data_IF_308007429522
#
_entry.id   IF_308007429522
#
_cell.length_a   1.000
_cell.length_b   1.000
_cell.length_c   1.000
_cell.angle_alpha   90.00
_cell.angle_beta   90.00
_cell.angle_gamma   90.00
#
_symmetry.space_group_name_H-M   'P 1'
#
loop_
_entity.id
_entity.type
_entity.pdbx_description
1 polymer ?
#
# COMPACT_ATOMS: atom_id res chain seq x y z
N UNK A 1 44.38 18.95 27.66
CA UNK A 1 42.93 18.48 26.44
C UNK A 1 43.45 17.08 26.09
N UNK A 2 42.63 15.85 26.37
CA UNK A 2 43.07 14.68 26.50
C UNK A 2 42.53 14.24 24.84
N UNK A 3 43.47 14.04 23.59
CA UNK A 3 43.10 13.63 23.29
C UNK A 3 42.78 11.56 22.90
N UNK A 4 41.58 11.21 23.24
CA UNK A 4 41.45 9.81 22.98
C UNK A 4 41.89 9.28 22.13
N UNK A 5 42.76 9.22 21.55
CA UNK A 5 43.37 7.99 20.07
C UNK A 5 42.95 6.83 20.17
N UNK A 6 41.13 6.94 19.66
CA UNK A 6 40.55 5.48 19.48
C UNK A 6 41.17 4.60 18.20
N UNK A 7 41.60 3.52 18.94
CA UNK A 7 42.21 2.84 17.41
C UNK A 7 41.50 2.33 15.98
N UNK A 8 42.33 2.46 15.11
CA UNK A 8 41.49 2.28 13.66
C UNK A 8 40.64 1.31 14.00
N UNK A 9 40.51 -0.09 14.25
CA UNK A 9 39.86 -0.92 13.78
C UNK A 9 38.24 -0.83 15.04
N UNK A 10 38.54 -0.07 16.16
CA UNK A 10 37.13 0.22 16.94
C UNK A 10 36.41 1.30 16.06
N UNK A 11 36.96 2.33 15.03
CA UNK A 11 36.37 3.14 14.45
C UNK A 11 35.66 2.77 13.13
N UNK A 12 36.12 1.67 12.55
CA UNK A 12 35.29 0.89 11.91
C UNK A 12 34.06 0.44 12.32
N UNK A 13 34.60 -0.62 13.44
CA UNK A 13 33.01 -0.84 14.11
C UNK A 13 32.00 -0.22 14.44
N UNK A 14 32.78 0.85 15.21
CA UNK A 14 31.57 2.18 15.18
C UNK A 14 31.16 2.29 14.31
N UNK A 15 31.43 2.66 13.36
CA UNK A 15 30.86 3.51 11.56
C UNK A 15 30.03 2.06 11.37
N UNK A 16 30.50 0.44 11.16
CA UNK A 16 29.74 -0.25 10.87
C UNK A 16 28.15 -0.51 11.24
N UNK A 17 28.11 -0.34 12.76
CA UNK A 17 26.71 -0.64 14.13
C UNK A 17 26.47 0.98 13.66
N UNK A 18 26.63 2.20 13.40
CA UNK A 18 25.81 3.47 13.11
C UNK A 18 25.59 2.80 11.72
N UNK A 19 25.83 2.52 10.54
CA UNK A 19 25.28 2.40 9.72
C UNK A 19 24.34 1.05 9.85
N UNK A 20 24.27 0.00 10.49
CA UNK A 20 23.42 -1.10 10.56
C UNK A 20 22.43 -0.55 11.57
N UNK A 21 22.72 0.38 12.88
CA UNK A 21 21.54 1.15 12.99
C UNK A 21 20.52 1.91 12.44
N UNK A 22 21.21 2.85 11.38
CA UNK A 22 20.20 3.38 10.52
C UNK A 22 19.56 3.04 9.78
N UNK A 23 20.35 1.70 9.41
CA UNK A 23 19.56 1.06 7.89
C UNK A 23 18.37 0.04 8.45
N UNK A 24 18.52 -0.41 9.71
CA UNK A 24 17.38 -0.66 10.60
C UNK A 24 16.55 0.67 10.96
N UNK A 25 16.87 1.72 11.37
CA UNK A 25 15.41 2.77 11.70
C UNK A 25 15.05 2.84 10.64
N UNK A 26 15.63 3.14 8.96
CA UNK A 26 15.07 3.75 8.29
C UNK A 26 14.20 2.50 7.47
N UNK A 27 14.66 1.35 7.78
CA UNK A 27 13.61 0.14 7.84
C UNK A 27 12.37 0.22 8.57
N UNK A 28 12.78 0.22 9.45
CA UNK A 28 11.72 0.44 10.91
C UNK A 28 10.68 1.41 10.58
N UNK A 29 10.79 2.45 10.19
CA UNK A 29 10.15 3.90 9.99
C UNK A 29 9.42 3.87 9.08
N UNK A 30 9.95 3.02 7.78
CA UNK A 30 8.85 3.06 6.27
C UNK A 30 8.18 1.83 6.67
N UNK A 31 8.41 0.82 7.78
CA UNK A 31 7.00 -0.41 7.73
C UNK A 31 6.03 0.46 8.43
N UNK A 32 6.45 1.26 9.44
CA UNK A 32 5.71 1.32 10.14
C UNK A 32 4.86 2.86 9.19
N UNK A 33 5.10 3.74 8.94
CA UNK A 33 4.53 4.20 7.73
C UNK A 33 3.63 3.81 6.93
N UNK A 34 4.01 2.59 5.91
CA UNK A 34 3.17 2.37 5.31
C UNK A 34 1.64 0.98 6.01
N UNK A 35 2.19 0.85 7.04
CA UNK A 35 0.85 0.11 8.17
C UNK A 35 -0.04 1.55 8.49
N UNK A 36 0.37 2.42 8.94
CA UNK A 36 -0.49 3.40 9.21
C UNK A 36 -1.10 3.90 8.31
N UNK A 37 -0.53 4.37 7.11
CA UNK A 37 -1.21 5.11 5.76
C UNK A 37 -2.32 4.02 5.30
N UNK A 38 -2.11 2.89 5.08
CA UNK A 38 -2.63 1.73 4.57
C UNK A 38 -4.09 1.44 5.78
N UNK A 39 -3.77 2.03 6.75
CA UNK A 39 -4.99 1.79 7.48
C UNK A 39 -5.82 3.06 7.46
N UNK A 40 -5.18 4.03 7.22
CA UNK A 40 -5.94 5.39 6.88
C UNK A 40 -6.85 5.22 5.43
N UNK A 41 -5.93 4.89 4.56
CA UNK A 41 -6.44 4.37 3.42
C UNK A 41 -7.71 3.48 3.36
N UNK A 42 -7.60 2.85 4.15
CA UNK A 42 -8.67 1.64 4.70
C UNK A 42 -10.30 2.16 4.81
N UNK A 43 -10.13 3.44 5.79
CA UNK A 43 -10.59 4.35 6.37
C UNK A 43 -12.05 4.66 6.10
N UNK A 44 -13.12 4.96 5.77
CA UNK A 44 -14.43 5.22 5.19
C UNK A 44 -14.37 6.37 5.59
N UNK A 45 -14.15 6.92 6.31
CA UNK A 45 -14.07 8.05 7.15
C UNK A 45 -13.42 9.53 6.24
N UNK A 46 -12.31 8.96 5.37
CA UNK A 46 -11.57 9.68 4.13
C UNK A 46 -12.24 9.04 2.84
N UNK A 47 -12.22 10.48 2.00
CA UNK A 47 -13.07 10.26 0.81
C UNK A 47 -12.17 11.37 -0.26
N UNK A 48 -12.06 10.86 -1.46
CA UNK A 48 -11.76 11.72 -1.98
C UNK A 48 -10.04 11.74 -2.62
N UNK A 49 -9.25 12.85 -2.43
CA UNK A 49 -8.02 13.33 -2.66
C UNK A 49 -7.26 13.15 -1.12
N UNK A 50 -7.60 13.28 0.31
CA UNK A 50 -7.26 13.28 1.43
C UNK A 50 -6.97 11.12 1.06
N UNK A 51 -7.92 10.22 0.92
CA UNK A 51 -7.79 8.89 0.25
C UNK A 51 -6.87 8.19 -0.01
N UNK A 52 -7.03 9.03 -1.30
CA UNK A 52 -5.90 9.18 -2.24
C UNK A 52 -4.26 9.38 -1.97
N UNK A 53 -4.59 10.17 -1.19
CA UNK A 53 -2.92 10.15 -0.72
C UNK A 53 -2.52 9.49 0.08
N UNK A 54 -3.10 8.84 0.96
CA UNK A 54 -2.96 7.94 2.11
C UNK A 54 -2.80 6.48 1.42
N UNK A 55 -3.54 6.29 0.60
CA UNK A 55 -3.47 5.08 -0.49
C UNK A 55 -2.22 5.17 -1.32
N UNK A 56 -1.85 6.12 -2.14
CA UNK A 56 -0.56 6.43 -2.47
C UNK A 56 0.79 6.30 -2.16
N UNK A 57 0.80 6.91 -0.67
CA UNK A 57 1.81 6.77 0.09
C UNK A 57 2.28 5.77 0.96
N UNK A 58 0.77 4.98 1.07
CA UNK A 58 0.98 3.35 1.61
C UNK A 58 1.49 2.16 0.46
N UNK A 59 1.24 2.41 -0.83
CA UNK A 59 1.95 1.98 -1.52
C UNK A 59 3.02 2.13 -2.19
N UNK A 60 3.85 3.22 -1.82
CA UNK A 60 5.10 3.93 -2.13
C UNK A 60 6.36 3.19 -1.45
N UNK A 61 5.27 3.58 0.66
CA UNK A 61 6.23 3.24 1.14
C UNK A 61 6.17 1.33 1.89
N UNK A 62 5.73 0.88 1.01
CA UNK A 62 6.03 -0.57 0.86
C UNK A 62 6.40 -1.22 -0.60
N UNK A 63 6.64 -0.25 -1.32
CA UNK A 63 7.16 -0.47 -2.41
C UNK A 63 8.11 -1.73 -2.74
N UNK A 64 9.53 -1.41 -1.30
CA UNK A 64 10.57 -2.47 -1.14
C UNK A 64 10.08 -3.74 -0.69
N UNK A 65 8.58 -3.63 0.06
CA UNK A 65 8.38 -5.18 0.25
C UNK A 65 7.63 -6.17 -0.69
N UNK A 66 7.04 -5.39 -2.02
CA UNK A 66 6.51 -6.26 -2.76
C UNK A 66 7.07 -7.30 -3.55
N UNK A 67 8.16 -7.91 -3.04
CA UNK A 67 8.63 -9.15 -3.15
C UNK A 67 8.41 -9.91 -2.58
N UNK A 68 7.70 -9.86 -1.50
CA UNK A 68 7.48 -10.83 -0.20
C UNK A 68 5.71 -11.07 -0.83
N UNK A 69 5.53 -12.23 -0.74
CA UNK A 69 4.16 -13.07 -1.27
C UNK A 69 2.86 -12.82 -0.41
N UNK A 70 2.97 -12.29 1.16
CA UNK A 70 2.33 -11.83 1.83
C UNK A 70 1.57 -10.72 1.91
N UNK A 71 2.68 -9.36 0.91
CA UNK A 71 1.76 -7.80 0.92
C UNK A 71 0.83 -8.27 -0.61
N UNK A 72 0.80 -9.37 -1.43
CA UNK A 72 0.32 -8.81 -2.49
C UNK A 72 -1.47 -9.02 -2.36
N UNK A 73 -1.93 -9.52 -1.14
CA UNK A 73 -3.39 -9.23 -0.73
C UNK A 73 -3.84 -8.15 -0.15
N UNK A 74 -2.56 -7.55 0.67
CA UNK A 74 -2.95 -6.36 1.36
C UNK A 74 -2.76 -5.21 0.37
N UNK A 75 -2.31 -5.07 -0.62
CA UNK A 75 -2.18 -4.49 -1.98
C UNK A 75 -3.33 -4.57 -2.73
N UNK A 76 -3.91 -5.69 -2.91
CA UNK A 76 -5.26 -5.62 -3.94
C UNK A 76 -6.66 -4.64 -2.99
N UNK A 77 -6.63 -5.03 -1.81
CA UNK A 77 -6.98 -3.87 -1.22
C UNK A 77 -7.07 -2.41 -1.21
N UNK A 78 -5.52 -2.54 -1.05
CA UNK A 78 -5.51 -0.42 -1.10
C UNK A 78 -5.36 -0.48 -2.57
N UNK A 79 -5.13 -1.07 -3.74
CA UNK A 79 -5.82 -0.50 -4.99
C UNK A 79 -7.11 -0.68 -4.87
N UNK A 80 -7.90 -1.42 -4.13
CA UNK A 80 -9.32 -1.25 -4.30
C UNK A 80 -9.88 0.16 -3.65
N UNK A 81 -9.40 0.83 -2.79
CA UNK A 81 -10.03 1.91 -2.22
C UNK A 81 -8.99 2.92 -2.80
N UNK A 82 -8.06 2.84 -3.18
CA UNK A 82 -7.32 3.77 -4.26
C UNK A 82 -8.50 4.52 -5.57
N UNK A 83 -8.67 3.03 -6.02
CA UNK A 83 -9.81 3.05 -7.24
C UNK A 83 -11.40 3.89 -6.77
N UNK A 84 -11.77 3.28 -5.28
CA UNK A 84 -13.13 3.90 -5.09
C UNK A 84 -12.64 5.41 -5.07
N UNK A 85 -11.63 6.30 -4.40
CA UNK A 85 -11.41 7.51 -4.06
C UNK A 85 -10.80 8.11 -5.84
N UNK A 86 -10.51 7.42 -6.47
CA UNK A 86 -10.27 8.12 -7.82
C UNK A 86 -11.83 7.86 -8.83
N UNK A 87 -12.46 7.49 -8.64
CA UNK A 87 -13.99 7.29 -8.98
C UNK A 87 -14.17 8.40 -8.39
N UNK A 88 -14.37 8.66 -7.35
CA UNK A 88 -15.16 9.73 -6.10
C UNK A 88 -14.96 11.29 -7.13
N UNK A 89 -13.50 11.17 -7.54
CA UNK A 89 -13.04 12.02 -8.15
C UNK A 89 -13.13 12.56 -9.54
N UNK A 90 -13.63 11.49 -10.32
CA UNK A 90 -14.32 11.60 -11.25
C UNK A 90 -13.04 11.32 -12.07
N UNK A 91 -11.86 10.18 -11.97
CA UNK A 91 -11.01 9.69 -12.21
C UNK A 91 -11.36 8.46 -12.93
N UNK A 92 -12.34 8.52 -13.75
CA UNK A 92 -12.77 7.35 -14.02
C UNK A 92 -11.84 5.89 -14.84
N UNK A 93 -10.59 6.67 -15.64
CA UNK A 93 -9.26 5.58 -16.10
C UNK A 93 -8.64 5.43 -15.17
N UNK A 94 -8.20 6.04 -14.77
CA UNK A 94 -7.20 5.42 -13.48
C UNK A 94 -7.98 4.75 -11.98
N UNK A 95 -9.18 5.15 -12.02
CA UNK A 95 -9.76 3.54 -10.74
C UNK A 95 -10.04 2.77 -11.61
N UNK A 96 -10.27 2.90 -12.63
CA UNK A 96 -10.52 1.26 -13.98
C UNK A 96 -9.56 0.59 -13.36
N UNK A 97 -8.29 1.05 -13.82
CA UNK A 97 -6.48 0.57 -13.65
C UNK A 97 -6.31 0.25 -12.33
N UNK A 98 -7.06 0.81 -11.48
CA UNK A 98 -6.72 0.49 -9.83
C UNK A 98 -7.48 -1.21 -9.75
N UNK A 99 -8.74 -1.04 -9.96
CA UNK A 99 -9.71 -2.02 -9.99
C UNK A 99 -8.85 -3.57 -10.60
N UNK A 100 -8.46 -3.42 -11.93
CA UNK A 100 -8.08 -3.82 -12.22
C UNK A 100 -6.95 -4.69 -11.51
N UNK A 101 -6.00 -3.78 -11.30
CA UNK A 101 -4.89 -4.09 -10.65
C UNK A 101 -5.27 -5.02 -8.98
N UNK A 102 -6.08 -4.48 -8.86
CA UNK A 102 -6.92 -5.28 -7.30
C UNK A 102 -7.36 -6.50 -7.59
N UNK A 103 -7.86 -6.75 -8.96
CA UNK A 103 -8.59 -8.52 -9.03
C UNK A 103 -7.53 -8.77 -9.19
N UNK A 104 -6.34 -8.23 -10.15
CA UNK A 104 -5.05 -9.32 -10.68
C UNK A 104 -4.39 -9.95 -9.65
N UNK A 105 -4.10 -9.00 -8.34
CA UNK A 105 -3.62 -9.09 -7.21
C UNK A 105 -4.53 -10.35 -6.44
N UNK A 106 -5.64 -9.97 -6.39
CA UNK A 106 -6.55 -11.17 -5.74
C UNK A 106 -6.86 -12.25 -6.34
N UNK A 107 -6.45 -12.92 -7.82
CA UNK A 107 -6.67 -13.65 -8.25
C UNK A 107 -5.66 -14.72 -8.48
N UNK A 108 -4.51 -14.04 -8.24
CA UNK A 108 -3.13 -14.98 -8.49
C UNK A 108 -2.86 -15.86 -6.92
N UNK A 109 -3.79 -15.63 -6.06
CA UNK A 109 -3.59 -16.39 -5.09
C UNK A 109 -5.50 -17.14 -5.21
N UNK A 110 -5.20 -18.39 -5.34
CA UNK A 110 -6.56 -19.58 -5.49
C UNK A 110 -7.28 -19.13 -3.59
N UNK A 111 -7.90 -18.33 -3.82
CA UNK A 111 -8.04 -17.66 -2.33
C UNK A 111 -9.59 -17.05 -2.40
N UNK A 112 -10.26 -16.54 -0.98
CA UNK A 112 -11.48 -15.77 -1.04
C UNK A 112 -11.54 -14.23 -0.56
N UNK A 113 -10.29 -13.75 -1.50
CA UNK A 113 -9.90 -12.03 -1.61
C UNK A 113 -10.66 -11.67 -2.22
N UNK A 114 -11.00 -12.30 -4.02
CA UNK A 114 -11.75 -11.96 -4.84
C UNK A 114 -13.50 -11.50 -4.16
N UNK A 115 -13.87 -12.29 -3.84
CA UNK A 115 -15.04 -12.35 -2.69
C UNK A 115 -14.60 -11.23 -2.05
N UNK A 116 -14.11 -11.16 -1.17
CA UNK A 116 -13.62 -9.92 -0.17
C UNK A 116 -13.92 -8.74 -1.04
N UNK A 117 -13.64 -8.70 -2.05
CA UNK A 117 -13.37 -6.74 -2.85
C UNK A 117 -14.83 -6.71 -3.72
N UNK A 118 -15.41 -8.14 -3.72
CA UNK A 118 -16.57 -8.24 -4.18
C UNK A 118 -17.87 -7.08 -3.09
N UNK A 119 -17.81 -7.85 -1.38
CA UNK A 119 -18.31 -7.71 -0.48
C UNK A 119 -18.04 -6.06 -0.05
N UNK A 120 -17.32 -5.90 -0.37
CA UNK A 120 -16.48 -4.47 0.01
C UNK A 120 -17.29 -3.82 -0.90
N UNK A 121 -16.89 -3.56 -2.48
CA UNK A 121 -17.92 -2.54 -3.34
C UNK A 121 -19.44 -2.81 -2.94
N UNK A 122 -19.99 -3.70 -3.00
CA UNK A 122 -21.60 -3.75 -2.72
C UNK A 122 -22.17 -3.55 -1.23
N UNK A 123 -20.84 -3.65 -0.09
CA UNK A 123 -21.12 -2.78 0.99
C UNK A 123 -20.96 -1.42 1.57
N UNK A 124 -20.01 -0.89 0.09
CA UNK A 124 -19.89 0.23 0.08
C UNK A 124 -21.36 1.35 -0.92
N UNK A 125 -21.63 0.62 -1.35
CA UNK A 125 -22.59 1.50 -2.53
C UNK A 125 -22.15 2.81 -3.26
N UNK A 126 -21.08 2.89 -3.23
CA UNK A 126 -20.72 4.21 -3.84
C UNK A 126 -21.09 4.41 -4.93
N UNK A 127 -21.64 5.29 -5.91
CA UNK A 127 -22.42 5.63 -7.11
C UNK A 127 -21.78 5.67 -7.99
N UNK A 128 -20.20 5.92 -7.64
CA UNK A 128 -19.41 6.51 -8.86
C UNK A 128 -18.41 5.18 -8.84
N UNK A 129 -18.14 4.42 -7.94
CA UNK A 129 -17.39 3.62 -7.74
C UNK A 129 -17.97 2.16 -8.48
N UNK A 130 -18.90 1.97 -7.80
CA UNK A 130 -19.53 0.23 -8.08
C UNK A 130 -20.03 -0.23 -9.12
N UNK A 131 -20.52 1.04 -10.96
CA UNK A 131 -20.66 0.81 -11.98
C UNK A 131 -19.04 0.50 -12.65
N UNK A 132 -17.88 1.49 -12.22
CA UNK A 132 -16.59 1.16 -12.88
C UNK A 132 -16.32 0.23 -12.81
N UNK A 133 -16.32 -0.80 -11.10
CA UNK A 133 -16.01 -1.75 -11.11
C UNK A 133 -17.00 -3.21 -11.49
N UNK A 134 -17.72 -3.06 -11.45
CA UNK A 134 -18.67 -4.12 -12.08
C UNK A 134 -18.29 -3.94 -13.87
N UNK A 135 -18.03 -3.22 -14.10
CA UNK A 135 -17.34 -3.28 -15.49
C UNK A 135 -16.15 -3.47 -15.67
N UNK A 136 -15.16 -3.21 -15.15
CA UNK A 136 -13.80 -4.22 -14.60
C UNK A 136 -14.08 -6.05 -14.11
N UNK A 137 -15.17 -5.91 -13.91
CA UNK A 137 -15.02 -7.50 -13.23
C UNK A 137 -15.62 -8.19 -14.16
N UNK A 138 -16.57 -7.78 -15.33
CA UNK A 138 -17.46 -8.08 -16.18
C UNK A 138 -16.54 -8.37 -17.27
N UNK A 139 -15.56 -7.00 -17.95
CA UNK A 139 -14.70 -7.68 -18.72
C UNK A 139 -13.55 -8.23 -18.29
N UNK A 140 -13.90 -8.85 -17.08
CA UNK A 140 -12.35 -10.20 -16.66
C UNK A 140 -12.74 -11.48 -16.42
N UNK A 141 -14.26 -11.65 -16.70
CA UNK A 141 -14.70 -13.15 -17.21
C UNK A 141 -14.33 -13.37 -18.34
#
# INVERSE_FOLDING_TARGET
MNTVDIPPRSRMKTWAYTVFIIAFLCLWLSGMTAGLMAGACRNDRYEGEKKLRFCNISLTAAAWMRLLPVERTKRSIIHLERGIALAQMGRNDEAIAAFKTALQDAREKRGSWEKRLHQRMVALKDPHALPLWVSVVQAAE
#
